data_IF_405961264650
#
_entry.id   IF_405961264650
#
_cell.length_a   1.000
_cell.length_b   1.000
_cell.length_c   1.000
_cell.angle_alpha   90.00
_cell.angle_beta   90.00
_cell.angle_gamma   90.00
#
_symmetry.space_group_name_H-M   'P 1'
#
loop_
_entity.id
_entity.type
_entity.pdbx_description
1 polymer ?
#
# COMPACT_ATOMS: atom_id res chain seq x y z
N UNK A 1 -3.01 -10.27 1.13
CA UNK A 1 -4.74 -10.52 1.29
C UNK A 1 -5.56 -10.06 2.87
N UNK A 2 -4.49 -10.66 3.53
CA UNK A 2 -4.93 -10.69 5.06
C UNK A 2 -5.01 -9.13 5.78
N UNK A 3 -3.64 -8.45 4.92
CA UNK A 3 -4.31 -6.84 5.48
C UNK A 3 -5.22 -5.99 5.19
N UNK A 4 -5.62 -6.82 3.64
CA UNK A 4 -6.87 -5.68 3.25
C UNK A 4 -8.09 -6.24 3.99
N UNK A 5 -7.92 -7.70 3.77
CA UNK A 5 -9.49 -8.16 5.21
C UNK A 5 -9.20 -7.78 6.21
N UNK A 6 -8.27 -7.16 7.23
CA UNK A 6 -8.31 -6.89 8.31
C UNK A 6 -8.93 -5.45 8.47
N UNK A 7 -8.79 -4.40 7.68
CA UNK A 7 -9.09 -3.24 7.22
C UNK A 7 -10.27 -3.04 6.73
N UNK A 8 -11.18 -3.92 6.50
CA UNK A 8 -12.74 -3.73 5.49
C UNK A 8 -13.83 -4.67 6.50
N UNK A 9 -13.11 -4.76 7.75
CA UNK A 9 -13.99 -5.43 8.74
C UNK A 9 -14.91 -4.23 8.89
N UNK A 10 -14.32 -2.93 9.22
CA UNK A 10 -15.41 -1.62 9.66
C UNK A 10 -15.64 -0.54 8.51
N UNK A 11 -15.86 -1.21 7.08
CA UNK A 11 -16.04 -0.58 6.07
C UNK A 11 -16.42 -1.16 4.55
N UNK A 12 -17.76 -0.45 4.23
CA UNK A 12 -18.74 -1.14 3.54
C UNK A 12 -17.89 -1.29 2.21
N UNK A 13 -16.89 -2.17 1.71
CA UNK A 13 -16.41 -2.61 0.68
C UNK A 13 -17.27 -3.73 0.18
N UNK A 14 -17.64 -3.86 -1.94
CA UNK A 14 -18.26 -4.99 -1.84
C UNK A 14 -16.72 -5.92 -2.08
N UNK A 15 -17.58 -7.17 -1.98
CA UNK A 15 -16.71 -7.90 -3.05
C UNK A 15 -15.41 -7.45 -4.17
N UNK A 16 -16.08 -7.12 -4.90
CA UNK A 16 -15.17 -6.36 -6.27
C UNK A 16 -14.27 -5.71 -5.70
N UNK A 17 -14.68 -4.89 -4.68
CA UNK A 17 -13.57 -3.64 -4.52
C UNK A 17 -12.68 -4.14 -3.26
N UNK A 18 -13.27 -5.43 -2.57
CA UNK A 18 -11.62 -5.97 -1.95
C UNK A 18 -10.90 -6.68 -2.82
N UNK A 19 -11.25 -6.97 -3.74
CA UNK A 19 -10.33 -7.84 -4.88
C UNK A 19 -9.52 -7.41 -5.32
N UNK A 20 -10.12 -5.67 -5.81
CA UNK A 20 -9.21 -4.86 -6.72
C UNK A 20 -8.14 -4.54 -4.96
N UNK A 21 -8.84 -3.79 -4.04
CA UNK A 21 -7.60 -3.50 -3.36
C UNK A 21 -6.44 -4.42 -2.79
N UNK A 22 -6.70 -5.92 -2.83
CA UNK A 22 -5.83 -7.07 -2.44
C UNK A 22 -4.97 -7.20 -3.65
N UNK A 23 -5.07 -6.98 -5.15
CA UNK A 23 -4.65 -7.20 -5.80
C UNK A 23 -3.66 -5.59 -5.73
N UNK A 24 -4.19 -4.38 -5.82
CA UNK A 24 -3.29 -3.34 -5.67
C UNK A 24 -2.50 -3.28 -4.38
N UNK A 25 -2.35 -4.27 -3.22
CA UNK A 25 -1.74 -4.21 -2.61
C UNK A 25 -0.62 -5.22 -3.24
N UNK A 26 -0.68 -6.11 -3.63
CA UNK A 26 -0.12 -7.32 -3.93
C UNK A 26 1.14 -6.22 -4.86
N UNK A 27 0.56 -6.06 -6.28
CA UNK A 27 1.16 -5.40 -6.88
C UNK A 27 2.06 -3.98 -6.68
N UNK A 28 2.14 -3.42 -5.81
CA UNK A 28 2.48 -2.26 -5.06
C UNK A 28 3.52 -2.70 -4.58
N UNK A 29 3.22 -4.15 -3.73
CA UNK A 29 4.51 -4.75 -2.77
C UNK A 29 5.69 -5.40 -3.51
N UNK A 30 4.80 -5.98 -4.44
CA UNK A 30 5.84 -6.36 -5.87
C UNK A 30 6.98 -5.37 -6.01
N UNK A 31 6.36 -4.17 -6.81
CA UNK A 31 7.02 -3.35 -7.17
C UNK A 31 8.23 -2.71 -5.78
N UNK A 32 8.20 -3.03 -4.76
CA UNK A 32 9.03 -2.42 -3.24
C UNK A 32 9.66 -3.11 -3.52
N UNK A 33 9.70 -4.80 -3.81
CA UNK A 33 10.42 -6.33 -3.37
C UNK A 33 11.38 -5.83 -4.79
N UNK A 34 10.96 -5.41 -6.25
CA UNK A 34 11.40 -5.47 -7.14
C UNK A 34 12.63 -4.26 -7.33
N UNK A 35 12.29 -3.26 -7.01
CA UNK A 35 13.08 -1.71 -6.58
C UNK A 35 13.96 -2.46 -5.68
N UNK A 36 14.62 -3.42 -4.55
CA UNK A 36 15.29 -3.43 -3.62
C UNK A 36 15.01 -2.38 -2.69
N UNK A 37 13.59 -1.95 -2.46
CA UNK A 37 13.53 -1.17 -1.32
C UNK A 37 13.85 -1.92 -0.13
N UNK A 38 14.64 -1.19 0.84
CA UNK A 38 14.99 -1.77 2.18
C UNK A 38 13.51 -2.05 3.06
N UNK A 39 12.32 -1.13 2.51
CA UNK A 39 11.35 -1.48 3.41
C UNK A 39 10.62 -2.74 3.68
N UNK A 40 10.73 -3.66 2.89
CA UNK A 40 10.74 -5.04 1.91
C UNK A 40 11.37 -6.12 3.34
N UNK A 41 12.42 -5.58 3.37
CA UNK A 41 12.92 -6.48 4.63
C UNK A 41 12.53 -7.20 5.42
N UNK A 42 12.35 -8.24 5.76
CA UNK A 42 11.64 -9.02 7.18
C UNK A 42 11.66 -8.32 8.57
N UNK A 43 12.26 -7.61 9.04
CA UNK A 43 12.17 -6.52 9.92
C UNK A 43 11.67 -5.47 9.73
N UNK A 44 10.74 -4.62 8.55
CA UNK A 44 10.05 -3.70 8.28
C UNK A 44 9.10 -4.72 7.55
N UNK A 45 9.04 -5.54 6.90
CA UNK A 45 7.59 -5.92 6.14
C UNK A 45 6.50 -5.39 6.54
N UNK A 46 6.11 -6.39 7.30
CA UNK A 46 4.82 -6.68 8.32
C UNK A 46 3.97 -5.22 8.31
N UNK A 47 5.02 -4.15 8.72
CA UNK A 47 4.34 -2.72 9.44
C UNK A 47 4.30 -2.31 7.81
N UNK A 48 4.89 -2.29 7.22
CA UNK A 48 4.98 -1.54 5.62
C UNK A 48 3.59 -2.29 4.95
N UNK A 49 3.48 -3.50 5.21
CA UNK A 49 2.72 -4.16 4.33
C UNK A 49 1.25 -3.25 4.52
N UNK A 50 1.18 -3.06 5.80
CA UNK A 50 0.11 -2.58 6.45
C UNK A 50 -0.11 -0.75 6.28
N UNK A 51 0.92 -0.37 6.46
CA UNK A 51 0.69 0.74 5.67
C UNK A 51 0.51 1.07 4.03
N UNK A 52 0.95 0.09 3.58
CA UNK A 52 0.69 0.41 2.15
C UNK A 52 -1.07 0.24 1.80
N UNK A 53 -1.21 -0.91 2.45
CA UNK A 53 -2.71 -1.45 2.40
C UNK A 53 -3.70 -0.36 3.22
N UNK A 54 -3.18 0.46 4.12
CA UNK A 54 -4.04 1.10 4.81
C UNK A 54 -4.14 2.89 3.76
N UNK A 55 -3.32 2.88 2.79
CA UNK A 55 -2.93 3.89 2.09
C UNK A 55 -3.94 3.97 0.79
N UNK A 56 -3.97 2.75 0.40
CA UNK A 56 -4.49 1.98 -0.63
C UNK A 56 -6.07 2.26 -0.41
N UNK A 57 -6.49 1.61 0.71
CA UNK A 57 -8.05 2.01 1.55
C UNK A 57 -8.54 3.07 1.45
N UNK A 58 -7.80 4.29 2.24
CA UNK A 58 -7.78 5.76 2.63
C UNK A 58 -8.11 6.18 1.03
N UNK A 59 -7.13 6.22 0.02
CA UNK A 59 -7.44 6.66 -1.40
C UNK A 59 -8.67 5.88 -2.28
N UNK A 60 -9.08 4.76 -2.15
CA UNK A 60 -10.75 3.94 -2.29
C UNK A 60 -11.64 4.49 -1.55
N UNK A 61 -11.50 4.74 -0.74
CA UNK A 61 -12.42 5.28 0.06
C UNK A 61 -12.92 6.89 -0.30
N UNK A 62 -11.74 7.37 -0.51
CA UNK A 62 -11.79 8.73 -1.51
C UNK A 62 -12.42 8.79 -2.93
N UNK A 63 -13.13 7.77 -3.33
CA UNK A 63 -12.93 7.63 -4.81
C UNK A 63 -12.39 6.96 -6.00
N UNK A 64 -11.06 6.83 -5.45
CA UNK A 64 -10.37 5.81 -6.39
C UNK A 64 -10.18 4.53 -6.71
N UNK A 65 -10.85 4.19 -7.67
CA UNK A 65 -11.63 2.78 -8.10
C UNK A 65 -10.44 1.94 -9.17
N UNK A 66 -9.30 2.64 -9.96
CA UNK A 66 -8.65 2.08 -10.64
C UNK A 66 -7.61 1.59 -10.01
N UNK A 67 -7.09 -0.12 -9.95
CA UNK A 67 -6.08 -0.64 -9.50
C UNK A 67 -4.96 0.54 -9.17
N UNK A 68 -4.31 0.98 -11.16
CA UNK A 68 -3.37 0.90 -11.16
C UNK A 68 -3.41 2.50 -10.32
N UNK A 69 -4.24 3.22 -10.54
CA UNK A 69 -4.13 4.79 -9.90
C UNK A 69 -3.86 4.36 -8.11
N UNK A 70 -4.18 3.58 -7.69
CA UNK A 70 -4.28 2.98 -6.56
C UNK A 70 -2.69 2.34 -5.76
N UNK A 71 -2.18 1.95 -7.04
CA UNK A 71 -0.79 1.18 -6.60
C UNK A 71 -0.03 2.61 -7.12
N UNK A 72 0.10 3.41 -7.91
CA UNK A 72 0.54 4.87 -7.97
C UNK A 72 0.80 5.69 -6.73
N UNK A 73 -0.88 5.62 -6.22
CA UNK A 73 -0.70 6.24 -5.54
C UNK A 73 0.33 6.17 -3.95
N UNK A 74 -0.20 5.00 -3.77
CA UNK A 74 0.58 4.17 -2.77
C UNK A 74 1.99 4.20 -2.98
N UNK A 75 2.68 3.94 -4.19
CA UNK A 75 3.98 3.89 -4.23
C UNK A 75 4.73 5.86 -4.22
N UNK A 76 4.08 6.54 -4.81
CA UNK A 76 4.43 7.58 -4.50
C UNK A 76 4.34 7.88 -3.00
N UNK A 77 3.63 7.77 -1.64
CA UNK A 77 3.29 7.72 -0.91
C UNK A 77 4.33 7.01 0.26
N UNK A 78 4.48 6.16 -0.31
CA UNK A 78 6.19 5.44 0.53
C UNK A 78 7.10 6.13 0.37
N UNK A 79 7.19 6.31 -0.60
CA UNK A 79 8.29 7.60 -1.91
C UNK A 79 9.11 8.83 -0.98
N UNK A 80 7.42 9.34 -0.48
CA UNK A 80 7.56 10.78 -0.30
C UNK A 80 7.40 10.84 1.53
N UNK A 81 7.34 9.61 2.03
CA UNK A 81 7.05 9.58 3.50
C UNK A 81 8.38 8.27 4.35
N UNK A 82 8.73 7.98 3.27
CA UNK A 82 9.35 6.67 4.02
C UNK A 82 10.74 6.48 3.48
N UNK A 83 10.77 6.87 2.23
CA UNK A 83 12.06 6.17 1.15
C UNK A 83 12.97 7.92 0.68
N UNK A 84 13.11 9.03 1.88
CA UNK A 84 13.80 10.02 1.60
C UNK A 84 15.03 10.49 2.87
N UNK A 85 16.44 9.79 2.26
CA UNK A 85 17.40 9.72 2.73
C UNK A 85 18.09 10.82 3.29
N UNK A 86 17.60 11.58 2.76
CA UNK A 86 19.06 13.12 2.28
C UNK A 86 18.00 14.17 3.37
N UNK A 87 16.70 13.85 3.66
CA UNK A 87 16.26 14.67 4.60
C UNK A 87 17.09 14.44 5.79
N UNK A 88 17.32 13.53 6.03
CA UNK A 88 17.59 13.21 7.58
C UNK A 88 18.94 13.02 7.68
N UNK A 89 20.07 13.20 6.63
CA UNK A 89 21.27 13.48 6.63
C UNK A 89 21.47 14.75 6.97
N UNK A 90 20.25 15.98 6.88
CA UNK A 90 20.76 17.08 6.86
C UNK A 90 20.43 17.79 8.52
#
# INVERSE_FOLDING_TARGET
MVEILKFTRETAFTPENIQILAAALDRAWESLQQSGSRLTRPAYSRAMREVVAKRIMEMAQRGVENREALVTDALRFIAANYEQPSKLAN
#
